data_IF_654349429237
#
_entry.id   IF_654349429237
#
_cell.length_a   1.000
_cell.length_b   1.000
_cell.length_c   1.000
_cell.angle_alpha   90.00
_cell.angle_beta   90.00
_cell.angle_gamma   90.00
#
_symmetry.space_group_name_H-M   'P 1'
#
loop_
_entity.id
_entity.type
_entity.pdbx_description
1 polymer ?
#
# COMPACT_ATOMS: atom_id res chain seq x y z
N UNK A 1 3.94 -20.98 18.11
CA UNK A 1 3.85 -22.12 17.30
C UNK A 1 3.46 -21.81 15.93
N UNK A 2 3.93 -22.23 14.84
CA UNK A 2 3.30 -22.03 13.57
C UNK A 2 2.47 -23.01 13.16
N UNK A 3 1.33 -21.91 12.07
CA UNK A 3 -0.06 -23.00 11.87
C UNK A 3 1.19 -23.62 10.63
N UNK A 4 0.45 -25.12 10.57
CA UNK A 4 0.51 -25.43 9.50
C UNK A 4 -0.27 -25.27 8.24
N UNK A 5 0.34 -26.20 7.01
CA UNK A 5 0.16 -25.49 5.84
C UNK A 5 -0.96 -26.60 4.94
N UNK A 6 -1.80 -26.06 5.05
CA UNK A 6 -3.27 -26.99 4.40
C UNK A 6 -3.13 -26.79 3.00
N UNK A 7 -2.28 -27.69 2.67
CA UNK A 7 -2.08 -27.83 0.76
C UNK A 7 -3.57 -28.06 -0.10
N UNK A 8 -4.44 -28.77 0.97
CA UNK A 8 -5.59 -29.34 0.06
C UNK A 8 -7.01 -28.26 -0.81
N UNK A 9 -6.97 -29.00 -1.93
CA UNK A 9 -8.15 -28.18 -2.82
C UNK A 9 -9.33 -28.44 -1.52
N UNK A 10 -9.61 -29.98 -1.82
CA UNK A 10 -11.06 -30.46 -1.46
C UNK A 10 -11.07 -31.09 -0.05
N UNK A 11 -11.99 -31.14 0.63
CA UNK A 11 -12.03 -31.88 1.52
C UNK A 11 -12.84 -33.00 2.23
N UNK A 12 -13.14 -33.47 2.72
CA UNK A 12 -13.60 -34.78 2.97
C UNK A 12 -14.65 -34.39 3.88
N UNK A 13 -16.35 -34.63 3.40
CA UNK A 13 -17.47 -35.07 4.50
C UNK A 13 -17.62 -36.34 5.16
N UNK A 14 -17.54 -35.82 6.62
CA UNK A 14 -18.53 -37.32 6.85
C UNK A 14 -19.08 -37.98 6.54
N UNK A 15 -20.17 -37.48 6.03
CA UNK A 15 -21.26 -37.91 5.67
C UNK A 15 -22.65 -36.58 4.42
N UNK A 16 -23.40 -36.84 4.20
CA UNK A 16 -24.24 -36.25 3.55
C UNK A 16 -25.22 -34.82 4.87
N UNK A 17 -25.02 -34.01 4.76
CA UNK A 17 -25.37 -32.67 5.98
C UNK A 17 -24.25 -32.43 7.03
N UNK A 18 -23.67 -33.69 7.02
CA UNK A 18 -22.07 -33.15 7.83
C UNK A 18 -21.50 -32.34 6.99
N UNK A 19 -20.17 -31.79 8.22
CA UNK A 19 -18.64 -31.01 7.15
C UNK A 19 -18.02 -30.96 8.38
N UNK A 20 -16.44 -30.60 8.07
CA UNK A 20 -15.60 -30.73 8.98
C UNK A 20 -15.22 -29.21 9.10
N UNK A 21 -16.14 -28.49 8.66
CA UNK A 21 -15.91 -26.84 8.70
C UNK A 21 -14.67 -26.60 6.85
N UNK A 22 -14.70 -27.28 6.41
CA UNK A 22 -14.10 -26.47 5.46
C UNK A 22 -14.73 -27.73 4.49
N UNK A 23 -15.17 -27.41 3.15
CA UNK A 23 -15.37 -27.75 1.74
C UNK A 23 -14.70 -27.78 0.42
N UNK A 24 -13.95 -26.35 0.26
CA UNK A 24 -12.92 -26.15 -1.29
C UNK A 24 -12.32 -25.28 -0.98
N UNK A 25 -10.77 -25.41 -1.12
CA UNK A 25 -9.92 -24.06 -0.67
C UNK A 25 -10.44 -22.81 -1.32
N UNK A 26 -10.58 -22.76 -2.29
CA UNK A 26 -11.21 -21.54 -3.18
C UNK A 26 -11.85 -20.63 -2.21
N UNK A 27 -12.77 -21.59 -1.04
CA UNK A 27 -14.05 -20.76 -0.48
C UNK A 27 -13.22 -20.57 0.97
N UNK A 28 -12.67 -21.68 1.37
CA UNK A 28 -11.84 -20.96 2.69
C UNK A 28 -10.65 -22.54 3.13
N UNK A 29 -9.99 -21.93 3.69
CA UNK A 29 -8.77 -22.75 4.08
C UNK A 29 -8.23 -22.35 5.28
N UNK A 30 -7.97 -23.58 5.92
CA UNK A 30 -7.73 -23.32 7.11
C UNK A 30 -6.47 -22.30 7.60
N UNK A 31 -4.97 -22.09 7.02
CA UNK A 31 -3.83 -21.55 6.81
C UNK A 31 -4.52 -20.20 6.44
N UNK A 32 -5.40 -19.74 5.16
CA UNK A 32 -5.73 -18.98 5.04
C UNK A 32 -6.44 -18.10 6.22
N UNK A 33 -7.97 -18.69 6.66
CA UNK A 33 -8.52 -18.11 7.75
C UNK A 33 -7.52 -17.82 9.19
N UNK A 34 -6.27 -18.65 9.32
CA UNK A 34 -5.32 -17.55 10.55
C UNK A 34 -4.65 -16.56 9.93
N UNK A 35 -4.59 -16.08 8.55
CA UNK A 35 -3.91 -15.12 8.35
C UNK A 35 -5.29 -13.80 8.43
N UNK A 36 -6.34 -15.04 7.47
CA UNK A 36 -7.21 -13.06 7.84
C UNK A 36 -7.46 -12.70 9.17
N UNK A 37 -7.82 -13.98 10.16
CA UNK A 37 -7.95 -13.62 11.59
C UNK A 37 -7.06 -12.81 12.13
N UNK A 38 -5.61 -12.99 12.24
CA UNK A 38 -4.64 -11.99 12.20
C UNK A 38 -4.38 -11.17 11.54
N UNK A 39 -4.60 -10.40 10.48
CA UNK A 39 -4.87 -8.75 9.72
C UNK A 39 -6.06 -8.39 10.54
N UNK A 40 -7.26 -9.09 10.57
CA UNK A 40 -8.36 -8.12 11.23
C UNK A 40 -8.01 -7.81 12.49
N UNK A 41 -7.83 -8.51 13.24
CA UNK A 41 -6.86 -8.14 14.40
C UNK A 41 -6.09 -6.58 14.64
N UNK A 42 -5.23 -7.27 13.37
CA UNK A 42 -4.55 -6.39 14.13
C UNK A 42 -4.68 -4.63 13.40
N UNK A 43 -5.40 -4.56 11.88
CA UNK A 43 -5.79 -3.61 11.67
C UNK A 43 -7.42 -3.07 12.49
N UNK A 44 -8.38 -4.03 13.45
CA UNK A 44 -9.03 -4.14 14.35
C UNK A 44 -10.54 -4.00 13.77
N UNK A 45 -10.28 -4.58 12.38
CA UNK A 45 -11.66 -5.35 11.44
C UNK A 45 -12.55 -6.11 12.21
N UNK A 46 -13.77 -6.23 11.93
CA UNK A 46 -14.06 -7.57 11.74
C UNK A 46 -13.90 -8.90 11.29
N UNK A 47 -13.35 -8.85 10.09
CA UNK A 47 -12.91 -9.56 9.24
C UNK A 47 -11.99 -8.88 8.11
N UNK A 48 -10.58 -10.09 7.95
CA UNK A 48 -10.03 -9.75 6.97
C UNK A 48 -10.22 -10.87 5.56
N UNK A 49 -9.45 -10.74 4.57
CA UNK A 49 -9.74 -11.41 3.30
C UNK A 49 -8.29 -11.32 2.46
N UNK A 50 -7.80 -12.43 2.04
CA UNK A 50 -6.45 -12.35 1.87
C UNK A 50 -6.85 -13.08 -0.10
N UNK A 51 -5.93 -11.83 -0.58
CA UNK A 51 -6.07 -12.13 -2.11
C UNK A 51 -4.94 -12.16 -3.01
N UNK A 52 -4.39 -12.93 -3.92
CA UNK A 52 -3.47 -13.38 -4.82
C UNK A 52 -2.46 -11.78 -5.27
N UNK A 53 -2.90 -10.55 -4.77
CA UNK A 53 -1.68 -9.47 -5.10
C UNK A 53 -2.98 -8.55 -4.64
N UNK A 54 -2.07 -6.92 -4.21
CA UNK A 54 -2.93 -5.95 -3.33
C UNK A 54 -3.49 -5.59 -4.78
N UNK A 55 -3.05 -5.47 -5.95
CA UNK A 55 -4.48 -5.17 -7.03
C UNK A 55 -5.75 -6.25 -7.41
N UNK A 56 -5.58 -7.49 -6.83
CA UNK A 56 -6.99 -8.23 -6.42
C UNK A 56 -7.92 -8.04 -5.42
N UNK A 57 -6.73 -7.47 -4.34
CA UNK A 57 -7.50 -6.60 -2.96
C UNK A 57 -8.68 -4.97 -3.30
N UNK A 58 -7.95 -4.44 -4.03
CA UNK A 58 -8.23 -3.35 -4.78
C UNK A 58 -9.60 -3.42 -5.56
N UNK A 59 -9.64 -4.59 -7.09
CA UNK A 59 -10.56 -5.01 -7.52
C UNK A 59 -11.73 -5.41 -6.57
N UNK A 60 -11.51 -6.22 -5.37
CA UNK A 60 -12.83 -6.64 -4.75
C UNK A 60 -13.37 -5.71 -4.07
N UNK A 61 -12.26 -3.95 -3.63
CA UNK A 61 -13.31 -3.22 -3.20
C UNK A 61 -13.69 -2.33 -4.17
N UNK A 62 -13.39 -2.30 -5.35
CA UNK A 62 -14.06 -1.62 -6.36
C UNK A 62 -15.61 -2.13 -6.71
N UNK A 63 -15.65 -3.60 -6.78
CA UNK A 63 -16.46 -4.34 -6.98
C UNK A 63 -17.77 -3.91 -6.14
N UNK A 64 -17.56 -3.25 -5.04
CA UNK A 64 -18.65 -2.74 -4.42
C UNK A 64 -19.75 -1.62 -4.97
N UNK A 65 -18.88 -0.81 -5.68
CA UNK A 65 -19.51 0.35 -6.55
C UNK A 65 -20.81 -0.29 -7.92
N UNK A 66 -21.93 0.32 -8.25
CA UNK A 66 -21.66 -0.12 -9.05
C UNK A 66 -22.59 0.95 -10.54
N UNK A 67 -22.47 0.62 -11.52
CA UNK A 67 -22.81 1.51 -12.78
C UNK A 67 -23.42 2.71 -12.54
N UNK A 68 -22.56 4.15 -12.31
CA UNK A 68 -23.03 5.04 -12.52
C UNK A 68 -22.54 5.96 -11.15
N UNK A 69 -21.84 4.91 -10.35
CA UNK A 69 -21.27 5.18 -9.06
C UNK A 69 -20.29 6.38 -9.26
N UNK A 70 -19.58 7.50 -8.22
CA UNK A 70 -18.83 7.75 -8.45
C UNK A 70 -17.44 7.65 -7.06
N UNK A 71 -16.25 7.45 -7.43
CA UNK A 71 -15.17 7.64 -6.73
C UNK A 71 -14.30 8.89 -6.63
N UNK A 72 -14.06 9.29 -5.31
CA UNK A 72 -12.54 10.21 -5.14
C UNK A 72 -11.80 9.07 -5.44
N UNK A 73 -10.63 9.42 -5.78
CA UNK A 73 -9.21 8.93 -5.52
C UNK A 73 -7.70 9.87 -5.41
N UNK A 74 -6.75 9.23 -4.36
CA UNK A 74 -5.57 10.29 -4.36
C UNK A 74 -5.10 10.75 -5.69
N UNK A 75 -4.67 12.04 -5.96
CA UNK A 75 -3.93 12.17 -7.56
C UNK A 75 -3.08 11.54 -7.73
N UNK A 76 -1.93 11.07 -6.84
CA UNK A 76 -0.55 10.29 -7.09
C UNK A 76 -1.18 9.00 -6.27
N UNK A 77 -2.09 8.17 -6.69
CA UNK A 77 -2.10 6.99 -6.40
C UNK A 77 -1.47 5.98 -7.34
N UNK A 78 -1.10 4.83 -6.97
CA UNK A 78 -0.60 3.56 -7.29
C UNK A 78 -0.89 3.25 -9.02
N UNK A 79 -0.10 3.98 -9.27
CA UNK A 79 -0.04 3.30 -11.37
C UNK A 79 -1.35 2.08 -11.45
N UNK A 80 -0.73 1.19 -10.85
CA UNK A 80 -1.80 0.03 -10.97
C UNK A 80 -3.70 0.13 -10.16
N UNK A 81 -3.51 0.93 -9.37
CA UNK A 81 -4.61 1.47 -9.38
C UNK A 81 -5.71 2.59 -10.33
N UNK A 82 -4.95 2.99 -10.34
CA UNK A 82 -5.03 4.18 -11.38
C UNK A 82 -5.66 3.17 -12.77
N UNK A 83 -5.01 2.20 -13.20
CA UNK A 83 -4.97 1.39 -14.35
C UNK A 83 -6.33 0.58 -13.96
N UNK A 84 -6.33 0.52 -13.10
CA UNK A 84 -7.87 0.15 -12.52
C UNK A 84 -8.79 0.59 -12.68
N UNK A 85 -8.99 1.88 -12.06
CA UNK A 85 -10.67 2.78 -11.96
C UNK A 85 -10.47 3.16 -13.30
N UNK A 86 -9.91 3.44 -14.23
CA UNK A 86 -9.73 3.85 -15.62
C UNK A 86 -9.71 3.00 -16.59
N UNK A 87 -9.06 2.01 -16.75
CA UNK A 87 -9.09 0.83 -17.57
C UNK A 87 -10.21 -0.04 -17.65
N UNK A 88 -10.69 -0.80 -16.43
CA UNK A 88 -11.16 -1.86 -16.29
C UNK A 88 -12.89 -1.52 -15.54
N UNK A 89 -12.56 -0.52 -14.26
CA UNK A 89 -14.12 -0.48 -13.96
C UNK A 89 -14.99 1.02 -15.00
N UNK A 90 -13.84 1.61 -15.32
CA UNK A 90 -14.43 2.96 -16.36
C UNK A 90 -15.48 2.40 -17.50
N UNK A 91 -15.25 1.10 -17.96
CA UNK A 91 -15.72 0.29 -19.11
C UNK A 91 -17.40 -0.06 -18.21
N UNK A 92 -17.60 -0.28 -17.34
CA UNK A 92 -18.34 -0.98 -16.07
C UNK A 92 -19.26 0.52 -16.15
N UNK A 93 -19.04 1.96 -16.45
CA UNK A 93 -19.62 3.33 -15.87
C UNK A 93 -19.31 3.43 -14.33
N UNK A 94 -18.54 3.03 -14.06
CA UNK A 94 -17.73 4.09 -12.33
C UNK A 94 -17.44 5.28 -13.01
N UNK A 95 -17.68 5.99 -12.41
CA UNK A 95 -17.01 7.67 -12.87
C UNK A 95 -16.15 7.31 -11.70
N UNK A 96 -14.77 8.21 -12.20
CA UNK A 96 -13.94 9.07 -10.88
C UNK A 96 -13.25 9.96 -11.14
N UNK A 97 -12.36 10.76 -10.01
CA UNK A 97 -11.87 11.87 -9.79
C UNK A 97 -10.59 11.86 -8.89
N UNK A 98 -9.62 12.35 -9.73
CA UNK A 98 -8.30 12.55 -8.82
C UNK A 98 -8.07 13.52 -8.23
N UNK A 99 -7.99 13.84 -6.99
CA UNK A 99 -7.80 15.00 -6.21
C UNK A 99 -7.18 14.90 -5.07
N UNK A 100 -6.53 15.91 -5.05
CA UNK A 100 -5.45 16.01 -3.60
C UNK A 100 -5.97 16.11 -2.72
N UNK A 101 -5.33 14.62 -1.71
CA UNK A 101 -6.47 14.25 -0.69
C UNK A 101 -6.13 14.82 0.32
N UNK A 102 -4.79 15.95 0.65
CA UNK A 102 -4.74 16.69 1.86
C UNK A 102 -4.67 18.19 1.30
N UNK A 103 -5.76 18.41 0.39
CA UNK A 103 -6.56 19.54 0.57
C UNK A 103 -7.97 19.24 0.63
N UNK A 104 -8.70 19.56 1.97
CA UNK A 104 -10.15 19.21 2.37
C UNK A 104 -10.47 19.99 1.53
N UNK A 105 -10.68 21.15 0.94
CA UNK A 105 -11.58 22.30 0.12
C UNK A 105 -11.76 21.91 -1.34
N UNK A 106 -10.34 21.25 -1.70
CA UNK A 106 -10.41 20.62 -2.98
C UNK A 106 -11.26 18.67 -2.99
N UNK A 107 -11.25 18.43 -1.99
CA UNK A 107 -11.60 17.12 -1.96
C UNK A 107 -13.19 17.47 -1.88
N UNK A 108 -13.83 18.33 -0.90
CA UNK A 108 -15.01 18.75 -1.28
C UNK A 108 -15.84 19.20 -2.46
N UNK A 109 -15.19 20.13 -2.56
CA UNK A 109 -15.07 20.39 -4.28
C UNK A 109 -15.65 19.66 -5.26
N UNK A 110 -14.64 18.22 -5.09
CA UNK A 110 -14.77 17.04 -6.23
C UNK A 110 -15.84 16.67 -5.96
N UNK A 111 -16.75 16.25 -4.87
CA UNK A 111 -17.87 15.74 -4.30
C UNK A 111 -18.80 15.83 -5.39
N UNK A 112 -19.70 14.68 -5.49
CA UNK A 112 -20.94 14.96 -6.64
C UNK A 112 -21.76 14.15 -5.95
N UNK A 113 -22.90 14.52 -6.42
CA UNK A 113 -24.60 13.43 -5.59
C UNK A 113 -24.40 12.06 -5.82
N UNK A 114 -23.53 11.36 -6.92
CA UNK A 114 -23.55 10.34 -6.62
C UNK A 114 -22.15 9.56 -6.78
N UNK A 115 -21.23 10.67 -5.38
CA UNK A 115 -19.90 9.95 -4.66
C UNK A 115 -20.64 9.11 -3.83
N UNK A 116 -19.73 7.49 -4.03
CA UNK A 116 -19.68 6.34 -3.17
C UNK A 116 -18.59 5.94 -2.22
N UNK A 117 -17.49 6.31 -2.99
CA UNK A 117 -16.18 5.93 -2.13
C UNK A 117 -15.42 7.20 -2.40
N UNK A 118 -14.59 7.05 -1.21
CA UNK A 118 -13.26 7.69 -1.29
C UNK A 118 -11.99 6.89 -0.99
N UNK A 119 -11.17 6.59 -2.09
CA UNK A 119 -10.13 5.73 -2.22
C UNK A 119 -8.61 6.28 -1.88
N UNK A 120 -8.22 6.56 -0.58
CA UNK A 120 -7.09 7.47 -0.21
C UNK A 120 -5.82 6.17 0.11
N UNK A 121 -4.82 6.58 -0.54
CA UNK A 121 -3.42 6.48 -0.68
C UNK A 121 -2.78 7.24 0.85
N UNK A 122 -1.76 6.66 1.89
CA UNK A 122 -1.61 7.83 2.59
C UNK A 122 -0.38 6.73 3.54
N UNK A 123 1.10 7.42 3.52
CA UNK A 123 1.30 8.17 2.48
C UNK A 123 1.91 7.55 1.51
N UNK A 124 1.51 8.70 0.31
CA UNK A 124 0.86 8.58 -1.58
C UNK A 124 2.15 8.04 -1.76
N UNK A 125 2.56 7.30 -3.27
CA UNK A 125 3.64 6.68 -3.69
C UNK A 125 3.90 7.40 -5.30
N UNK A 126 4.45 7.97 -5.61
CA UNK A 126 6.14 8.13 -5.09
C UNK A 126 6.33 9.57 -3.99
N UNK A 127 5.42 10.57 -4.18
CA UNK A 127 5.49 11.87 -3.76
C UNK A 127 5.12 12.07 -2.17
N UNK A 128 5.27 11.30 -1.39
CA UNK A 128 4.96 10.82 0.00
C UNK A 128 3.95 11.80 1.08
N UNK A 129 2.68 12.23 -0.11
CA UNK A 129 1.73 13.42 0.54
C UNK A 129 1.04 12.78 1.63
N UNK A 130 0.69 13.22 2.64
CA UNK A 130 -0.07 12.49 3.66
C UNK A 130 -1.51 13.10 4.16
N UNK A 131 -2.81 12.67 3.50
CA UNK A 131 -4.13 12.83 4.50
C UNK A 131 -4.57 12.70 5.43
N UNK A 132 -5.25 13.49 5.95
CA UNK A 132 -5.91 13.63 7.33
C UNK A 132 -7.05 12.46 6.90
N UNK A 133 -6.86 11.24 7.68
CA UNK A 133 -7.55 10.15 7.58
C UNK A 133 -9.13 10.55 8.41
N UNK A 134 -8.92 11.09 9.01
CA UNK A 134 -10.37 11.80 10.53
C UNK A 134 -10.93 12.31 9.72
N UNK A 135 -10.44 13.61 9.09
CA UNK A 135 -11.10 14.54 8.48
C UNK A 135 -11.77 14.13 7.24
N UNK A 136 -11.28 13.26 6.77
CA UNK A 136 -11.84 12.45 5.01
C UNK A 136 -13.04 11.54 5.52
N UNK A 137 -12.39 10.73 6.81
CA UNK A 137 -13.70 9.67 6.81
C UNK A 137 -15.19 10.44 7.35
N UNK A 138 -15.33 12.14 8.27
CA UNK A 138 -15.69 12.41 8.71
C UNK A 138 -16.79 13.21 7.16
N UNK A 139 -15.88 14.00 6.09
CA UNK A 139 -16.57 14.36 4.89
C UNK A 139 -17.49 13.24 4.50
N UNK A 140 -16.27 11.96 3.71
CA UNK A 140 -17.11 10.80 3.37
C UNK A 140 -18.52 10.38 3.94
N UNK A 141 -18.41 10.12 5.30
CA UNK A 141 -19.22 9.78 5.82
C UNK A 141 -20.75 10.78 5.46
N UNK A 142 -20.34 12.13 5.65
CA UNK A 142 -21.67 12.92 5.83
C UNK A 142 -22.52 12.73 4.21
N UNK A 143 -21.86 12.26 3.31
CA UNK A 143 -22.49 11.88 1.90
C UNK A 143 -22.23 10.81 2.10
N UNK A 144 -22.58 9.72 2.76
CA UNK A 144 -23.15 8.81 2.75
C UNK A 144 -21.62 7.60 1.76
N UNK A 145 -20.50 8.08 1.33
CA UNK A 145 -19.85 7.37 1.05
C UNK A 145 -19.03 6.37 1.60
N UNK A 146 -18.06 5.38 1.18
CA UNK A 146 -17.41 4.50 1.67
C UNK A 146 -16.10 5.16 1.86
N UNK A 147 -15.50 4.77 2.85
CA UNK A 147 -13.99 5.41 3.14
C UNK A 147 -12.77 4.40 3.03
N UNK A 148 -11.98 4.51 2.35
CA UNK A 148 -10.97 3.12 1.78
C UNK A 148 -9.88 3.80 2.21
N UNK A 149 -8.96 3.52 2.74
CA UNK A 149 -7.83 3.48 3.11
C UNK A 149 -6.60 2.35 2.87
N UNK A 150 -5.68 2.78 1.74
CA UNK A 150 -4.72 2.16 1.55
C UNK A 150 -3.21 2.35 2.45
N UNK A 151 -3.41 1.73 3.48
CA UNK A 151 -2.19 1.29 4.42
C UNK A 151 -1.02 0.72 4.03
N UNK A 152 -0.39 0.35 2.53
CA UNK A 152 0.84 -0.70 2.26
C UNK A 152 1.94 0.13 3.31
N UNK A 153 2.01 1.36 3.09
CA UNK A 153 3.32 1.90 3.46
C UNK A 153 3.50 2.08 5.31
N UNK A 154 2.40 1.90 5.71
CA UNK A 154 2.72 2.03 7.29
C UNK A 154 2.78 0.95 7.61
N UNK A 155 1.70 -0.21 7.52
CA UNK A 155 0.99 -1.26 8.28
C UNK A 155 0.54 -1.18 9.65
N UNK A 156 -0.54 -2.08 9.59
CA UNK A 156 -1.13 -1.79 11.57
C UNK A 156 0.20 -1.47 12.02
N UNK A 157 1.14 -1.81 11.78
CA UNK A 157 2.45 -1.13 13.35
C UNK A 157 2.45 0.36 13.95
N UNK A 158 2.50 1.19 12.37
CA UNK A 158 2.46 2.64 12.21
C UNK A 158 1.26 3.52 12.28
N UNK A 159 0.40 2.75 11.64
CA UNK A 159 -1.50 3.18 11.44
C UNK A 159 -1.88 2.39 11.78
N UNK A 160 -3.17 2.59 11.81
CA UNK A 160 -4.80 1.97 11.82
C UNK A 160 -5.52 2.94 11.54
N UNK A 161 -5.88 2.92 10.13
CA UNK A 161 -7.02 3.97 9.57
C UNK A 161 -8.69 3.14 10.08
N UNK A 162 -8.93 2.37 10.56
CA UNK A 162 -10.09 2.03 10.83
C UNK A 162 -10.43 2.59 12.46
N UNK A 163 -9.46 2.73 12.93
CA UNK A 163 -9.87 3.41 14.28
C UNK A 163 -9.87 5.41 14.15
N UNK A 164 -8.98 5.81 13.02
CA UNK A 164 -9.34 6.84 12.39
C UNK A 164 -10.33 7.10 11.57
N UNK A 165 -11.24 6.25 11.57
CA UNK A 165 -12.91 6.24 10.88
C UNK A 165 -13.09 5.96 9.35
N UNK A 166 -12.00 4.99 8.82
CA UNK A 166 -11.99 4.53 7.73
C UNK A 166 -13.22 3.03 8.03
N UNK A 167 -13.96 2.96 6.65
CA UNK A 167 -14.55 1.85 6.40
C UNK A 167 -13.71 0.48 6.13
N UNK A 168 -12.93 0.50 5.24
CA UNK A 168 -12.27 -0.52 4.81
C UNK A 168 -10.43 -0.31 4.96
N UNK A 169 -9.97 -0.99 4.91
CA UNK A 169 -8.23 -0.63 5.13
C UNK A 169 -7.70 -1.94 3.75
N UNK A 170 -7.09 -1.61 2.77
CA UNK A 170 -6.44 -2.34 1.98
C UNK A 170 -5.20 -2.85 2.16
N UNK A 171 -4.13 -3.87 1.91
CA UNK A 171 -3.01 -3.46 1.48
C UNK A 171 -2.16 -4.78 0.48
N UNK A 172 -1.12 -4.26 -0.29
CA UNK A 172 -0.31 -4.66 -0.81
C UNK A 172 0.38 -5.29 -0.13
N UNK A 173 0.14 -6.94 0.90
CA UNK A 173 1.12 -7.53 1.98
C UNK A 173 2.18 -7.93 1.27
N UNK A 174 2.03 -8.12 -0.41
CA UNK A 174 3.57 -7.87 -0.87
C UNK A 174 4.78 -7.36 -0.23
N UNK A 175 4.83 -5.95 0.17
CA UNK A 175 5.34 -4.94 0.58
C UNK A 175 5.59 -5.68 2.21
N UNK A 176 5.78 -4.48 3.07
CA UNK A 176 6.18 -4.52 4.51
C UNK A 176 5.27 -5.56 5.45
N UNK A 177 4.36 -5.85 4.76
CA UNK A 177 3.93 -7.56 5.85
C UNK A 177 4.33 -8.38 5.69
N UNK A 178 4.70 -8.69 4.11
CA UNK A 178 5.42 -10.02 4.00
C UNK A 178 6.92 -9.71 4.22
N UNK A 179 7.78 -8.41 3.73
CA UNK A 179 8.93 -7.63 4.10
C UNK A 179 10.11 -8.88 3.44
N UNK A 180 9.88 -9.90 2.81
CA UNK A 180 10.97 -10.53 2.59
C UNK A 180 11.00 -10.90 0.72
N UNK A 181 10.10 -10.19 -0.30
CA UNK A 181 9.88 -10.00 -1.23
C UNK A 181 10.00 -11.63 -1.85
N UNK A 182 9.41 -12.29 -1.23
CA UNK A 182 9.20 -13.70 -1.50
C UNK A 182 7.62 -13.93 -1.93
N UNK A 183 6.29 -13.56 -1.74
CA UNK A 183 5.45 -13.79 -1.97
C UNK A 183 4.93 -12.08 -2.59
N UNK A 184 3.99 -12.66 -2.96
CA UNK A 184 3.09 -11.68 -3.99
C UNK A 184 1.25 -12.06 -3.19
N UNK A 185 0.65 -11.01 -2.36
CA UNK A 185 -0.16 -11.07 -1.97
C UNK A 185 -1.09 -9.59 -1.79
N UNK A 186 -2.61 -9.47 -1.21
CA UNK A 186 -3.11 -8.43 -0.85
C UNK A 186 -4.18 -8.67 0.69
N UNK A 187 -4.47 -7.80 0.82
CA UNK A 187 -5.81 -8.02 2.01
C UNK A 187 -6.61 -6.78 1.84
N UNK A 188 -7.76 -6.97 2.50
CA UNK A 188 -9.21 -6.20 2.57
C UNK A 188 -9.11 -6.45 4.06
N UNK A 189 -9.23 -5.26 4.89
CA UNK A 189 -9.68 -5.76 6.03
C UNK A 189 -11.17 -5.03 6.67
N UNK A 190 -12.05 -5.28 6.28
CA UNK A 190 -13.75 -4.61 7.04
C UNK A 190 -13.80 -4.36 8.13
N UNK A 191 -14.00 -2.99 8.62
CA UNK A 191 -14.24 -2.52 9.95
C UNK A 191 -15.41 -3.24 10.64
N UNK A 192 -16.79 -2.86 10.60
CA UNK A 192 -18.14 -3.63 11.31
C UNK A 192 -19.02 -3.40 10.60
N UNK A 193 -18.77 -3.90 8.84
CA UNK A 193 -20.52 -3.84 8.44
C UNK A 193 -20.16 -5.56 7.59
N UNK A 194 -20.98 -5.45 8.29
CA UNK A 194 -21.32 -7.47 7.70
C UNK A 194 -21.44 -7.52 6.44
N UNK A 195 -22.61 -6.78 6.18
CA UNK A 195 -22.83 -6.89 4.69
C UNK A 195 -21.97 -6.50 3.68
N UNK A 196 -20.83 -5.34 3.85
CA UNK A 196 -19.45 -4.90 2.95
C UNK A 196 -18.74 -6.70 3.00
N UNK A 197 -18.65 -7.43 3.94
CA UNK A 197 -17.79 -8.40 4.09
C UNK A 197 -18.35 -9.49 3.76
N UNK A 198 -19.67 -9.92 3.24
CA UNK A 198 -20.28 -10.87 2.76
C UNK A 198 -20.26 -10.33 1.65
N UNK A 199 -20.29 -9.32 1.05
CA UNK A 199 -19.75 -8.57 -0.57
C UNK A 199 -18.58 -8.84 -1.24
N UNK A 200 -17.43 -8.67 -0.34
CA UNK A 200 -15.89 -8.79 -0.44
C UNK A 200 -16.20 -10.09 -0.65
N UNK A 201 -16.77 -11.23 -0.09
CA UNK A 201 -16.77 -12.84 0.55
C UNK A 201 -17.12 -13.38 -1.23
N UNK A 202 -18.38 -12.69 -1.28
CA UNK A 202 -18.93 -13.38 -2.64
C UNK A 202 -18.05 -12.83 -3.86
N UNK A 203 -17.24 -12.08 -3.93
CA UNK A 203 -15.96 -11.67 -4.92
C UNK A 203 -14.84 -12.28 -5.00
N UNK A 204 -14.43 -12.59 -3.65
CA UNK A 204 -13.25 -13.55 -3.92
C UNK A 204 -13.03 -14.96 -4.39
N UNK A 205 -14.64 -15.52 -3.49
CA UNK A 205 -15.02 -16.90 -3.84
C UNK A 205 -15.53 -17.19 -5.56
N UNK A 206 -15.88 -16.05 -5.89
CA UNK A 206 -16.39 -15.72 -7.50
C UNK A 206 -15.78 -15.88 -8.39
N UNK A 207 -14.41 -14.60 -8.41
CA UNK A 207 -13.38 -14.61 -9.13
C UNK A 207 -12.05 -15.68 -8.12
N UNK A 208 -11.76 -16.20 -7.54
CA UNK A 208 -11.16 -17.24 -7.33
C UNK A 208 -9.65 -16.35 -7.31
N UNK A 209 -9.72 -15.56 -6.98
CA UNK A 209 -8.50 -14.52 -6.24
C UNK A 209 -8.03 -15.03 -5.07
N UNK A 210 -7.87 -15.95 -4.49
CA UNK A 210 -7.54 -16.04 -2.63
C UNK A 210 -5.97 -16.06 -2.89
N UNK A 211 -5.41 -15.74 -2.13
CA UNK A 211 -4.15 -16.45 -1.58
C UNK A 211 -4.17 -17.72 -1.79
N UNK A 212 -2.62 -18.08 -2.06
CA UNK A 212 -2.31 -19.86 -2.14
C UNK A 212 -2.00 -20.42 -0.55
N UNK A 213 -2.51 -20.94 0.15
CA UNK A 213 -1.85 -21.79 1.59
C UNK A 213 -0.38 -21.23 1.73
N UNK A 214 0.50 -21.75 0.62
CA UNK A 214 1.95 -21.43 1.04
C UNK A 214 2.55 -20.03 0.70
N UNK A 215 1.66 -18.91 0.38
CA UNK A 215 2.17 -17.99 0.39
C UNK A 215 1.19 -17.33 1.88
N UNK A 216 -0.14 -17.58 2.34
CA UNK A 216 -0.46 -17.22 3.47
C UNK A 216 0.55 -17.59 4.47
N UNK A 217 0.93 -18.80 4.83
CA UNK A 217 1.92 -19.05 5.49
C UNK A 217 3.47 -18.45 5.57
N UNK A 218 4.12 -17.84 3.94
CA UNK A 218 4.64 -16.71 4.29
C UNK A 218 4.71 -15.62 4.80
N UNK A 219 3.91 -14.99 4.36
CA UNK A 219 2.96 -13.87 4.74
C UNK A 219 2.79 -13.85 6.61
N UNK A 220 2.41 -15.17 6.80
CA UNK A 220 1.74 -14.98 8.55
C UNK A 220 3.56 -14.97 9.07
N UNK A 221 4.51 -15.28 8.50
CA UNK A 221 5.59 -15.41 9.25
C UNK A 221 6.78 -14.50 8.75
N UNK A 222 6.27 -13.47 7.87
CA UNK A 222 6.67 -12.43 7.62
C UNK A 222 6.33 -11.24 8.80
N UNK A 223 4.61 -11.70 9.00
CA UNK A 223 4.26 -10.60 9.81
C UNK A 223 4.72 -10.85 11.63
N UNK A 224 5.40 -12.17 11.65
CA UNK A 224 5.71 -12.07 13.23
C UNK A 224 6.89 -11.22 13.62
N UNK A 225 7.42 -10.76 12.21
CA UNK A 225 8.90 -9.94 12.50
C UNK A 225 8.62 -8.58 12.28
N UNK A 226 7.59 -8.26 11.97
CA UNK A 226 7.10 -6.74 11.49
C UNK A 226 7.37 -5.79 12.45
N UNK A 227 7.24 -5.78 13.39
CA UNK A 227 7.34 -4.65 14.67
C UNK A 227 9.44 -4.46 14.48
N UNK A 228 9.95 -5.60 14.87
CA UNK A 228 11.46 -5.05 14.73
C UNK A 228 11.79 -5.17 12.73
N UNK A 229 11.59 -5.04 12.17
CA UNK A 229 11.40 -4.55 10.63
C UNK A 229 11.07 -2.95 10.76
N UNK A 230 9.87 -2.82 11.16
CA UNK A 230 9.34 -1.40 10.77
C UNK A 230 10.20 -0.63 11.76
N UNK A 231 10.50 -1.13 13.11
CA UNK A 231 11.35 -0.04 13.39
C UNK A 231 12.74 0.49 12.89
N UNK A 232 13.07 -0.83 12.25
CA UNK A 232 14.47 -0.61 11.69
C UNK A 232 14.51 -0.01 10.26
N UNK A 233 13.44 -0.48 9.43
CA UNK A 233 13.39 0.43 8.37
C UNK A 233 13.75 1.96 8.76
N UNK A 234 12.21 2.36 9.59
CA UNK A 234 12.54 4.07 10.27
C UNK A 234 13.29 4.81 10.48
N UNK A 235 13.90 3.94 11.44
CA UNK A 235 15.11 4.56 12.18
C UNK A 235 16.51 4.56 10.46
N UNK A 236 17.00 4.01 9.91
CA UNK A 236 17.53 3.48 8.69
C UNK A 236 16.72 4.95 7.62
N UNK A 237 15.67 5.00 7.61
CA UNK A 237 15.13 5.67 6.02
C UNK A 237 15.10 7.36 6.79
N UNK A 238 15.55 7.11 8.46
CA UNK A 238 15.41 9.02 9.06
C UNK A 238 16.77 9.37 8.79
N UNK A 239 17.93 8.56 9.08
CA UNK A 239 19.02 8.53 8.48
C UNK A 239 19.71 8.97 7.51
N UNK A 240 18.93 8.25 6.37
CA UNK A 240 19.40 8.06 5.03
C UNK A 240 18.71 9.47 4.60
N UNK A 241 17.51 9.90 5.05
CA UNK A 241 16.79 11.23 4.52
C UNK A 241 17.39 12.23 4.93
N UNK A 242 18.17 12.39 6.18
CA UNK A 242 18.84 13.40 6.85
C UNK A 242 19.77 13.65 6.02
N UNK A 243 20.92 12.62 6.00
CA UNK A 243 22.16 12.37 4.90
C UNK A 243 21.92 13.18 3.36
N UNK A 244 20.97 12.54 2.84
CA UNK A 244 20.98 12.90 1.59
C UNK A 244 20.50 14.41 1.20
N UNK A 245 20.03 15.49 2.57
CA UNK A 245 19.35 16.68 2.68
C UNK A 245 21.42 17.39 2.60
N UNK A 246 22.18 17.09 2.76
CA UNK A 246 23.17 17.46 2.61
C UNK A 246 24.24 17.02 1.59
N UNK A 247 23.88 16.52 0.77
CA UNK A 247 24.33 15.68 -0.68
C UNK A 247 24.51 16.67 -1.71
N UNK A 248 25.04 17.99 -2.58
CA UNK A 248 25.25 19.03 -3.09
C UNK A 248 24.43 18.36 -4.21
N UNK A 249 24.45 16.85 -4.71
CA UNK A 249 23.49 16.77 -6.06
C UNK A 249 22.56 16.48 -5.70
N UNK A 250 21.91 16.50 -4.32
CA UNK A 250 20.73 16.55 -4.57
C UNK A 250 20.09 17.79 -4.32
N UNK A 251 18.86 17.67 -4.82
CA UNK A 251 18.03 19.17 -4.87
C UNK A 251 16.53 18.80 -3.87
N UNK A 252 16.31 17.77 -3.78
CA UNK A 252 15.05 17.88 -2.63
C UNK A 252 14.82 16.22 -2.36
N UNK A 253 14.31 16.23 -1.13
CA UNK A 253 14.51 14.84 -0.16
C UNK A 253 12.86 14.94 -0.10
N UNK A 254 12.01 14.04 -0.50
CA UNK A 254 10.47 13.63 0.33
C UNK A 254 10.53 12.83 1.12
N UNK A 255 10.59 13.04 2.05
CA UNK A 255 10.41 11.86 3.55
C UNK A 255 8.82 12.67 4.75
N UNK A 256 7.95 11.74 4.69
CA UNK A 256 7.37 12.38 6.00
C UNK A 256 7.30 12.44 7.44
N UNK A 257 8.93 12.24 7.68
CA UNK A 257 9.23 12.06 9.05
C UNK A 257 9.84 13.90 9.17
N UNK A 258 9.88 14.71 8.58
CA UNK A 258 10.89 15.99 8.43
C UNK A 258 9.62 16.92 8.96
N UNK A 259 10.31 17.50 9.85
CA UNK A 259 9.45 18.41 10.70
C UNK A 259 9.02 19.48 9.83
N UNK A 260 9.62 19.84 8.84
CA UNK A 260 9.61 21.19 7.60
C UNK A 260 8.75 20.19 7.00
N UNK A 261 8.12 19.00 6.70
CA UNK A 261 7.21 18.51 5.49
C UNK A 261 5.61 19.11 5.97
N UNK A 262 4.89 19.41 5.00
CA UNK A 262 3.92 20.44 4.97
C UNK A 262 2.70 19.51 6.06
N UNK A 263 2.62 18.34 5.88
CA UNK A 263 2.12 17.07 6.55
C UNK A 263 2.40 16.61 7.69
N UNK A 264 3.37 17.57 8.66
CA UNK A 264 3.84 16.77 9.14
C UNK A 264 3.06 16.89 10.47
N UNK A 265 2.20 17.95 10.85
CA UNK A 265 1.02 17.71 11.93
C UNK A 265 -0.03 16.65 11.83
N UNK A 266 0.04 16.43 10.64
CA UNK A 266 -0.77 15.54 10.14
C UNK A 266 -0.47 13.89 10.59
N UNK A 267 1.04 13.86 10.14
CA UNK A 267 1.95 12.57 10.17
C UNK A 267 1.59 12.28 11.76
N UNK A 268 2.67 12.83 12.80
CA UNK A 268 2.42 12.78 13.80
C UNK A 268 0.98 12.68 14.41
N UNK A 269 0.11 13.23 14.46
CA UNK A 269 -1.22 13.04 14.83
C UNK A 269 -1.36 11.74 14.08
N UNK A 270 -1.58 10.96 13.49
CA UNK A 270 -2.54 9.65 12.61
C UNK A 270 -1.55 8.85 13.25
N UNK A 271 -0.03 8.65 13.28
CA UNK A 271 0.88 7.51 12.52
C UNK A 271 2.08 7.40 14.47
N UNK A 272 2.39 6.61 14.42
CA UNK A 272 3.65 6.15 15.46
C UNK A 272 4.62 6.13 15.13
N UNK A 273 5.35 6.30 13.46
CA UNK A 273 6.36 6.18 12.73
C UNK A 273 5.85 6.96 11.47
N UNK A 274 7.26 6.44 10.70
CA UNK A 274 7.32 7.15 9.41
C UNK A 274 7.35 6.18 8.13
N UNK A 275 7.64 5.14 8.32
CA UNK A 275 7.89 4.05 7.63
C UNK A 275 9.29 4.33 7.03
N UNK A 276 9.69 3.37 5.77
CA UNK A 276 11.29 3.37 5.33
C UNK A 276 10.84 4.01 4.09
N UNK A 277 9.89 4.59 3.31
CA UNK A 277 10.07 4.78 2.11
C UNK A 277 10.93 6.43 1.64
N UNK A 278 11.49 6.95 0.85
CA UNK A 278 12.06 8.26 1.38
C UNK A 278 12.01 8.29 -0.83
N UNK A 279 11.16 9.67 -1.42
CA UNK A 279 11.82 9.98 -2.79
C UNK A 279 12.98 10.89 -2.55
N UNK A 280 13.43 11.10 -3.95
CA UNK A 280 14.29 12.14 -3.77
C UNK A 280 14.93 13.06 -5.43
N UNK A 281 14.86 13.97 -5.71
CA UNK A 281 15.52 14.44 -7.26
C UNK A 281 16.83 14.88 -6.90
N UNK A 282 17.46 14.66 -8.08
CA UNK A 282 18.85 14.53 -8.11
C UNK A 282 19.44 16.20 -9.47
N UNK A 283 20.47 16.64 -8.99
CA UNK A 283 21.13 17.63 -10.12
C UNK A 283 20.60 17.63 -11.19
N UNK A 284 20.73 16.37 -12.15
CA UNK A 284 20.93 16.02 -13.63
C UNK A 284 20.17 14.36 -13.83
N UNK A 285 19.76 13.57 -14.66
CA UNK A 285 19.74 12.68 -15.28
C UNK A 285 20.75 11.83 -15.43
N UNK A 286 22.46 12.43 -15.61
CA UNK A 286 23.50 11.81 -15.67
C UNK A 286 23.81 11.34 -13.98
N UNK A 287 23.51 12.14 -13.26
CA UNK A 287 23.48 11.70 -11.92
C UNK A 287 22.95 10.35 -11.77
N UNK A 288 21.76 10.43 -12.05
CA UNK A 288 20.65 9.43 -12.14
C UNK A 288 21.08 7.98 -12.83
N UNK A 289 21.67 8.15 -13.49
CA UNK A 289 22.32 7.05 -14.57
C UNK A 289 23.38 6.41 -13.65
N UNK A 290 24.82 7.31 -13.04
CA UNK A 290 25.24 7.10 -12.03
C UNK A 290 24.96 6.30 -11.07
N UNK A 291 24.25 6.44 -10.54
CA UNK A 291 23.52 6.03 -9.15
C UNK A 291 23.36 4.80 -9.59
N UNK A 292 22.41 4.58 -10.07
CA UNK A 292 21.46 3.47 -11.02
C UNK A 292 22.24 2.20 -11.52
N UNK A 293 23.58 2.75 -11.60
CA UNK A 293 24.94 1.88 -12.57
C UNK A 293 25.78 1.38 -11.32
N UNK A 294 25.77 2.04 -10.34
CA UNK A 294 26.87 1.89 -9.45
C UNK A 294 26.21 1.33 -8.17
N UNK A 295 25.43 1.67 -7.50
CA UNK A 295 24.48 0.85 -6.29
C UNK A 295 25.23 -0.56 -6.85
N UNK A 296 25.83 -0.98 -5.16
CA UNK A 296 25.95 -2.41 -5.11
C UNK A 296 25.54 -3.27 -3.95
N UNK A 297 25.33 -3.02 -3.48
CA UNK A 297 24.08 -3.19 -1.57
C UNK A 297 22.90 -2.90 -2.61
N UNK A 298 22.46 -1.80 -2.75
CA UNK A 298 21.39 -1.37 -2.99
C UNK A 298 20.82 -1.71 -4.26
N UNK A 299 19.48 -2.34 -4.25
CA UNK A 299 19.28 -3.25 -5.73
C UNK A 299 18.50 -1.97 -6.40
N UNK A 300 18.94 -1.83 -7.66
CA UNK A 300 17.91 -1.10 -8.84
C UNK A 300 16.99 -2.43 -8.79
N UNK A 301 15.81 -2.57 -8.49
CA UNK A 301 14.48 -3.29 -9.09
C UNK A 301 13.25 -2.89 -8.46
N UNK A 302 12.38 -2.91 -8.98
CA UNK A 302 10.86 -2.70 -8.53
C UNK A 302 10.60 -3.58 -6.92
N UNK A 303 9.40 -3.12 -6.77
CA UNK A 303 8.97 -3.47 -5.40
C UNK A 303 9.78 -2.37 -4.16
N UNK A 304 9.09 -2.71 -3.16
CA UNK A 304 9.60 -1.84 -2.03
C UNK A 304 9.06 -2.82 -0.32
N UNK A 305 9.84 -2.41 0.77
CA UNK A 305 9.52 -2.97 1.87
C UNK A 305 9.67 -4.67 2.63
N UNK A 306 10.78 -4.68 1.31
CA UNK A 306 11.93 -5.93 2.03
C UNK A 306 12.37 -5.80 2.92
N UNK A 307 13.46 -6.76 3.36
CA UNK A 307 14.59 -6.33 4.29
C UNK A 307 15.66 -5.29 3.40
N UNK A 308 16.08 -5.74 2.15
CA UNK A 308 16.87 -4.98 1.45
C UNK A 308 16.29 -3.75 0.64
N UNK A 309 17.62 -2.94 0.84
CA UNK A 309 17.11 -1.68 0.19
C UNK A 309 16.71 -1.58 -1.61
N UNK A 310 15.74 -1.23 -2.01
CA UNK A 310 15.80 -1.05 -3.12
C UNK A 310 15.52 0.77 -3.73
N UNK A 311 16.24 0.78 -4.34
CA UNK A 311 16.29 1.90 -5.20
C UNK A 311 15.49 2.02 -6.83
N UNK A 312 14.26 2.65 -7.13
CA UNK A 312 13.57 2.48 -8.12
C UNK A 312 13.51 4.10 -9.02
N UNK A 313 13.90 3.84 -10.21
CA UNK A 313 12.91 4.95 -11.10
C UNK A 313 12.11 4.67 -11.92
N UNK A 314 10.79 5.71 -10.98
CA UNK A 314 8.98 5.51 -11.09
C UNK A 314 8.89 6.00 -12.54
N UNK A 315 9.43 7.17 -13.27
CA UNK A 315 9.08 7.52 -14.61
C UNK A 315 8.84 5.96 -15.50
N UNK A 316 10.15 5.06 -15.58
CA UNK A 316 9.95 3.98 -16.65
C UNK A 316 9.56 2.96 -15.93
N UNK A 317 8.94 3.21 -14.39
CA UNK A 317 8.50 1.44 -13.72
C UNK A 317 7.76 1.64 -12.61
N UNK A 318 7.27 2.46 -12.12
CA UNK A 318 6.38 2.24 -11.12
C UNK A 318 4.86 2.99 -11.38
N UNK A 319 5.32 4.28 -12.59
CA UNK A 319 4.23 5.26 -12.96
C UNK A 319 4.69 5.23 -14.41
N UNK A 320 5.44 4.14 -15.07
CA UNK A 320 5.45 3.94 -16.56
C UNK A 320 3.47 4.54 -17.21
N UNK A 321 2.80 3.92 -16.87
CA UNK A 321 1.99 4.03 -17.42
C UNK A 321 1.19 5.45 -17.10
N UNK A 322 1.13 6.40 -15.64
CA UNK A 322 1.36 7.52 -16.16
C UNK A 322 1.34 8.08 -16.90
N UNK A 323 -0.05 9.29 -17.37
CA UNK A 323 0.21 10.46 -18.28
C UNK A 323 1.48 11.19 -17.95
N UNK A 324 1.89 11.76 -19.50
CA UNK A 324 3.44 12.98 -18.98
C UNK A 324 3.10 13.82 -18.30
N UNK A 325 1.58 14.75 -18.67
CA UNK A 325 1.61 15.62 -18.93
C UNK A 325 1.10 15.50 -16.92
N UNK A 326 0.63 14.11 -16.34
CA UNK A 326 0.53 14.26 -14.58
C UNK A 326 1.69 13.96 -14.14
N UNK A 327 2.93 12.89 -14.59
CA UNK A 327 4.02 12.85 -14.16
C UNK A 327 4.54 14.26 -13.86
N UNK A 328 4.62 15.05 -14.93
CA UNK A 328 5.09 16.66 -14.48
C UNK A 328 4.30 17.53 -14.09
N UNK A 329 3.07 17.47 -13.98
CA UNK A 329 2.27 18.04 -12.68
C UNK A 329 2.46 17.93 -10.99
N UNK A 330 2.85 16.46 -10.94
CA UNK A 330 3.21 15.57 -9.78
C UNK A 330 4.68 16.06 -9.76
N UNK A 331 5.38 16.54 -10.45
CA UNK A 331 7.01 16.71 -10.37
C UNK A 331 7.87 15.36 -9.96
N UNK A 332 7.41 14.46 -10.60
CA UNK A 332 7.70 13.11 -11.19
C UNK A 332 8.84 13.51 -12.83
N UNK A 333 10.25 13.75 -12.36
CA UNK A 333 10.68 13.92 -13.75
C UNK A 333 11.65 13.28 -13.87
N UNK A 334 12.54 13.13 -14.76
CA UNK A 334 13.96 12.26 -15.29
C UNK A 334 14.81 12.26 -14.04
N UNK A 335 14.77 13.22 -13.11
CA UNK A 335 15.93 13.18 -12.59
C UNK A 335 15.66 13.07 -10.97
N UNK A 336 13.70 12.13 -10.93
CA UNK A 336 13.45 11.73 -9.85
C UNK A 336 13.70 10.33 -9.50
N UNK A 337 13.84 9.73 -8.19
CA UNK A 337 14.27 8.47 -7.63
C UNK A 337 13.62 7.72 -6.53
N UNK A 338 13.00 7.14 -6.37
CA UNK A 338 12.46 6.20 -4.86
C UNK A 338 13.14 5.27 -4.58
N UNK A 339 13.42 5.38 -3.01
CA UNK A 339 13.81 4.50 -2.38
C UNK A 339 13.09 3.88 -0.91
N UNK A 340 13.38 2.61 -1.27
CA UNK A 340 12.51 1.75 0.26
C UNK A 340 13.60 1.29 0.93
N UNK A 341 14.39 1.51 1.94
CA UNK A 341 15.53 1.96 2.75
C UNK A 341 15.09 0.59 3.73
N UNK A 342 16.14 -0.63 3.18
CA UNK A 342 15.89 -1.76 4.23
C UNK A 342 16.60 -1.91 5.60
N UNK A 343 16.90 -2.95 6.08
CA UNK A 343 16.90 -3.30 7.53
C UNK A 343 18.50 -3.64 7.70
N UNK A 344 19.23 -2.92 6.84
CA UNK A 344 20.81 -3.33 6.75
C UNK A 344 21.48 -2.57 7.63
N UNK A 345 22.81 -2.60 7.78
CA UNK A 345 23.18 -1.70 8.48
C UNK A 345 23.37 0.12 7.88
N UNK A 346 22.83 1.14 8.50
CA UNK A 346 22.91 2.06 7.95
C UNK A 346 24.08 2.80 7.63
N UNK A 347 24.76 3.26 7.96
CA UNK A 347 26.33 3.45 7.29
C UNK A 347 27.16 2.50 6.17
N UNK A 348 26.69 1.26 5.45
CA UNK A 348 26.69 0.69 4.78
C UNK A 348 25.70 1.21 3.40
N UNK A 349 24.29 1.29 3.78
CA UNK A 349 23.36 2.10 3.10
C UNK A 349 24.04 3.39 2.31
N UNK A 350 24.58 4.33 3.42
CA UNK A 350 24.58 5.48 3.02
C UNK A 350 26.42 4.91 2.50
N UNK A 351 27.13 4.56 2.74
CA UNK A 351 28.67 4.38 2.12
C UNK A 351 28.60 4.26 0.70
N UNK A 352 27.01 3.36 -0.20
CA UNK A 352 27.25 2.33 -1.00
C UNK A 352 26.32 3.66 -2.06
N UNK A 353 25.45 4.39 -1.58
CA UNK A 353 24.81 5.85 -2.04
C UNK A 353 25.99 7.01 -2.43
N UNK A 354 26.29 7.29 -1.54
CA UNK A 354 27.30 7.98 -1.61
C UNK A 354 28.71 7.56 -3.09
N UNK A 355 29.15 6.79 -2.89
CA UNK A 355 30.14 5.77 -3.78
C UNK A 355 29.55 6.10 -5.13
N UNK A 356 27.94 5.34 -5.53
CA UNK A 356 27.36 5.39 -6.74
C UNK A 356 26.82 6.79 -7.20
N UNK A 357 26.78 7.57 -6.45
CA UNK A 357 26.72 9.37 -6.72
C UNK A 357 27.57 9.89 -6.99
N UNK A 358 29.02 9.20 -6.35
CA UNK A 358 30.67 10.20 -7.13
C UNK A 358 31.02 9.27 -7.81
N UNK A 359 30.94 8.45 -8.63
CA UNK A 359 31.45 7.65 -9.15
C UNK A 359 31.83 7.99 -10.47
#
# INVERSE_FOLDING_TARGET
VSMPIFQAVTYRHPALGESTGFAYSRLENPTRQELERTMAILEGGIKAFAFSSGQAANMAVFSLLNPGDHVLLSDDIYGGTFRIIGDVFGKYGIEHTYVEMDDLDAVKAAIKPNTKMFFVETPTNPMMKVADIQALSEIAKSVGALMVVDNTFLTPYFQNPLKLGADIVTHSSTKYLGGHNDTLSGIVVVKDNEEIAEKIHVHIKSHGSQLAPMDCWLLLRGIKTLPVRMDRHNENAKKVAEWLRTQPKVKKVYYVGFEDHKDYATTIKQTRGFGGMISFTVDSFETVQKILRNVDMIMFAESLGGTETLITYPTTQTHEDTPKDVKEKLGITDCFLRMSVGIENVEDIIADLDRAMNS
#
